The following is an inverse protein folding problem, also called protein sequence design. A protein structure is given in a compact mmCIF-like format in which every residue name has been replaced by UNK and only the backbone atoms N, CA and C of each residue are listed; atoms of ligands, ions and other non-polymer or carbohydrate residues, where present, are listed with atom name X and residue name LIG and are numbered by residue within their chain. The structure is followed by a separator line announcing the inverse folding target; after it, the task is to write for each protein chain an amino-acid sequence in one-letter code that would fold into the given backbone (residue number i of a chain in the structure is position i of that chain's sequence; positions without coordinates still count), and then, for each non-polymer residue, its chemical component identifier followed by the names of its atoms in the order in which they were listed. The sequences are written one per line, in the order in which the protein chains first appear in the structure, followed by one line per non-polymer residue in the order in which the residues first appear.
data_IF_540836801936
#
_entry.id   IF_540836801936
#
_cell.length_a   1.000
_cell.length_b   1.000
_cell.length_c   1.000
_cell.angle_alpha   90.00
_cell.angle_beta   90.00
_cell.angle_gamma   90.00
#
_symmetry.space_group_name_H-M   'P 1'
#
loop_
_entity.id
_entity.type
_entity.pdbx_description
1 polymer ?
#
# COMPACT_ATOMS: atom_id res chain seq x y z
N UNK A 1 9.98 1.59 -14.92
CA UNK A 1 10.07 3.13 -14.51
C UNK A 1 11.22 3.33 -13.21
N UNK A 2 12.07 4.54 -13.62
CA UNK A 2 12.70 5.00 -12.68
C UNK A 2 12.16 5.03 -11.10
N UNK A 3 13.12 4.66 -10.09
CA UNK A 3 12.37 4.54 -8.79
C UNK A 3 11.97 6.12 -8.58
N UNK A 4 12.49 7.27 -8.82
CA UNK A 4 12.55 8.59 -8.43
C UNK A 4 11.17 9.18 -9.15
N UNK A 5 10.74 8.51 -10.81
CA UNK A 5 9.98 8.67 -11.33
C UNK A 5 8.87 8.03 -10.57
N UNK A 6 8.49 7.19 -10.48
CA UNK A 6 7.31 6.38 -9.48
C UNK A 6 6.97 7.08 -8.07
N UNK A 7 8.50 7.58 -7.38
CA UNK A 7 8.15 7.96 -5.96
C UNK A 7 7.60 9.73 -6.59
N UNK A 8 7.67 10.74 -7.34
CA UNK A 8 7.37 11.59 -7.43
C UNK A 8 5.55 11.56 -8.22
N UNK A 9 5.51 10.29 -8.96
CA UNK A 9 3.75 9.81 -9.28
C UNK A 9 3.19 10.06 -7.78
N UNK A 10 3.39 9.02 -6.91
CA UNK A 10 3.04 9.02 -5.95
C UNK A 10 2.71 10.58 -4.87
N UNK A 11 4.09 11.22 -4.85
CA UNK A 11 3.79 12.57 -3.90
C UNK A 11 2.96 13.39 -4.36
N UNK A 12 2.27 13.55 -5.99
CA UNK A 12 1.28 14.20 -6.87
C UNK A 12 0.17 13.56 -6.32
N UNK A 13 0.17 12.71 -5.56
CA UNK A 13 -1.44 12.43 -5.01
C UNK A 13 -1.56 13.11 -3.82
N UNK A 14 -1.01 13.87 -3.14
CA UNK A 14 -1.34 14.05 -1.70
C UNK A 14 -1.84 13.54 -1.11
N UNK A 15 -1.42 12.04 -0.71
CA UNK A 15 -2.02 10.99 -0.14
C UNK A 15 -2.01 11.15 1.54
N UNK A 16 -1.71 12.13 2.14
CA UNK A 16 -0.96 12.66 3.74
C UNK A 16 -2.86 12.44 4.35
N UNK A 17 -3.08 11.43 4.97
CA UNK A 17 -4.49 11.69 6.07
C UNK A 17 -5.45 11.02 5.15
N UNK A 18 -5.05 10.45 3.90
CA UNK A 18 -5.92 9.74 2.89
C UNK A 18 -6.45 8.70 3.49
N UNK A 19 -7.76 8.12 3.38
CA UNK A 19 -8.68 7.25 4.30
C UNK A 19 -8.49 5.58 2.96
N UNK A 20 -7.48 4.81 4.07
CA UNK A 20 -7.61 3.74 3.27
C UNK A 20 -8.96 3.48 3.39
N UNK A 21 -9.35 2.37 2.41
CA UNK A 21 -10.90 1.67 2.27
C UNK A 21 -10.57 0.17 1.83
N UNK A 22 -9.28 0.15 1.05
CA UNK A 22 -8.99 -1.61 0.74
C UNK A 22 -8.08 -1.76 0.52
N UNK A 23 -7.20 -2.95 1.03
CA UNK A 23 -6.16 -3.90 0.94
C UNK A 23 -6.48 -5.10 0.76
N UNK A 24 -6.46 -5.73 -0.55
CA UNK A 24 -6.85 -7.34 -0.98
C UNK A 24 -4.72 -7.95 -1.66
N UNK A 25 -4.93 -8.75 -1.48
CA UNK A 25 -3.79 -9.80 -1.79
C UNK A 25 -4.42 -10.79 -2.45
N UNK A 26 -4.17 -11.10 -3.65
CA UNK A 26 -5.00 -12.19 -4.54
C UNK A 26 -4.18 -12.41 -5.09
N UNK A 27 -4.34 -13.90 -5.93
CA UNK A 27 -3.50 -14.68 -7.24
C UNK A 27 -2.12 -15.42 -5.60
N UNK A 28 -2.40 -15.74 -4.92
CA UNK A 28 -1.73 -16.18 -3.60
C UNK A 28 -0.34 -15.35 -3.28
N UNK A 29 -0.61 -13.78 -3.49
CA UNK A 29 0.56 -12.82 -3.18
C UNK A 29 1.09 -12.40 -4.26
N UNK A 30 0.67 -13.22 -5.74
CA UNK A 30 1.57 -12.25 -7.22
C UNK A 30 1.02 -10.60 -7.02
N UNK A 31 -0.47 -10.37 -6.71
CA UNK A 31 -0.65 -9.36 -6.92
C UNK A 31 -1.36 -9.01 -5.64
N UNK A 32 -0.94 -7.20 -4.90
CA UNK A 32 -1.50 -6.57 -4.01
C UNK A 32 -2.38 -5.09 -4.46
N UNK A 33 -3.24 -5.07 -4.43
CA UNK A 33 -3.94 -4.00 -4.80
C UNK A 33 -5.07 -3.10 -3.38
N UNK A 34 -3.95 -1.54 -3.35
CA UNK A 34 -4.61 -0.93 -1.99
C UNK A 34 -5.23 0.42 -2.44
N UNK A 35 -6.58 0.53 -2.26
CA UNK A 35 -7.51 1.64 -2.29
C UNK A 35 -7.74 2.82 -1.03
N UNK A 36 -7.51 3.83 -1.60
CA UNK A 36 -8.14 5.18 -0.90
C UNK A 36 -8.94 5.94 -1.68
N UNK A 37 -9.23 6.70 -0.65
CA UNK A 37 -10.30 7.75 -1.08
C UNK A 37 -9.49 9.12 -1.39
N UNK A 38 -9.66 9.69 -2.39
CA UNK A 38 -9.13 10.94 -2.77
C UNK A 38 -10.72 11.96 -2.84
N UNK A 39 -10.48 13.21 -2.84
CA UNK A 39 -11.81 14.08 -2.95
C UNK A 39 -12.25 13.87 -4.48
N UNK A 40 -11.44 13.70 -5.14
CA UNK A 40 -11.87 13.33 -6.94
C UNK A 40 -12.50 11.77 -6.93
N UNK A 41 -12.41 11.13 -6.29
CA UNK A 41 -12.45 9.42 -6.34
C UNK A 41 -11.49 8.67 -5.44
N UNK A 42 -11.76 7.46 -5.90
CA UNK A 42 -10.77 6.03 -5.27
C UNK A 42 -9.45 6.52 -5.98
N UNK A 43 -8.66 6.02 -5.47
CA UNK A 43 -7.58 5.57 -6.08
C UNK A 43 -6.75 4.39 -5.96
N UNK A 44 -6.19 3.51 -6.67
CA UNK A 44 -5.82 2.24 -6.36
C UNK A 44 -4.17 1.99 -6.85
N UNK A 45 -3.84 1.67 -5.97
CA UNK A 45 -2.23 1.18 -5.88
C UNK A 45 -2.02 -0.02 -6.04
N UNK A 46 -1.73 -0.77 -7.46
CA UNK A 46 -1.77 -1.82 -8.06
C UNK A 46 0.07 -2.31 -7.78
N UNK A 47 0.45 -3.52 -7.12
CA UNK A 47 1.65 -4.23 -7.30
C UNK A 47 1.64 -5.46 -7.68
N UNK A 48 2.15 -5.93 -8.87
CA UNK A 48 1.92 -7.37 -9.49
C UNK A 48 3.64 -7.62 -9.40
N UNK A 49 3.52 -9.04 -9.45
CA UNK A 49 4.72 -10.03 -10.01
C UNK A 49 5.42 -9.80 -7.96
N UNK A 50 4.92 -9.74 -7.02
CA UNK A 50 5.21 -10.16 -6.14
C UNK A 50 5.72 -11.24 -5.05
N UNK A 51 7.26 -10.92 -4.66
CA UNK A 51 7.78 -11.65 -4.01
C UNK A 51 8.22 -11.66 -2.83
N UNK A 52 7.88 -10.81 -2.15
CA UNK A 52 7.57 -10.39 -0.59
C UNK A 52 6.85 -9.41 -0.60
N UNK A 53 5.56 -9.70 0.53
CA UNK A 53 4.74 -8.77 1.08
C UNK A 53 4.58 -9.08 2.25
N UNK A 54 5.19 -7.71 3.82
CA UNK A 54 4.99 -8.16 4.92
C UNK A 54 4.08 -6.84 5.52
N UNK A 55 2.69 -7.64 6.53
CA UNK A 55 1.87 -6.71 6.82
C UNK A 55 2.24 -6.70 8.74
N UNK A 56 2.89 -5.66 8.82
CA UNK A 56 3.06 -5.25 10.35
C UNK A 56 1.39 -4.74 10.94
N UNK A 57 1.05 -5.10 12.02
CA UNK A 57 0.46 -4.21 12.71
C UNK A 57 1.11 -4.21 14.00
N UNK A 58 0.54 -2.82 14.62
CA UNK A 58 0.62 -2.28 15.78
C UNK A 58 -0.15 -3.43 16.77
N UNK A 59 1.15 -4.17 17.38
CA UNK A 59 0.62 -4.84 18.99
C UNK A 59 -0.40 -4.10 20.17
N UNK A 60 0.00 -2.52 19.41
CA UNK A 60 -0.55 -2.20 20.66
C UNK A 60 -2.37 -1.53 20.34
N UNK A 61 -2.40 -2.07 19.21
CA UNK A 61 -3.90 -1.54 18.84
C UNK A 61 -5.01 -2.30 19.13
N UNK A 62 -6.00 -1.88 19.60
CA UNK A 62 -7.00 -2.88 20.60
C UNK A 62 -7.85 -3.13 19.14
N UNK A 63 -8.15 -4.44 19.32
CA UNK A 63 -8.98 -5.03 18.29
C UNK A 63 -10.42 -5.51 18.69
N UNK A 64 -11.00 -4.19 19.13
CA UNK A 64 -12.56 -4.45 20.16
C UNK A 64 -13.11 -5.11 19.25
N UNK A 65 -13.43 -5.12 17.94
CA UNK A 65 -14.47 -5.53 16.81
C UNK A 65 -13.50 -6.31 15.76
N UNK A 66 -14.45 -6.96 15.01
CA UNK A 66 -13.77 -7.48 14.00
C UNK A 66 -13.69 -6.53 12.73
N UNK A 67 -12.84 -6.21 12.20
CA UNK A 67 -12.57 -5.22 11.13
C UNK A 67 -13.61 -5.31 10.10
N UNK A 68 -13.81 -6.25 9.40
CA UNK A 68 -15.07 -6.80 8.54
C UNK A 68 -16.07 -5.93 8.60
N UNK A 69 -16.78 -5.44 10.08
CA UNK A 69 -17.69 -5.36 10.84
C UNK A 69 -17.75 -3.63 10.68
N UNK A 70 -16.53 -2.98 10.64
CA UNK A 70 -16.50 -1.40 10.39
C UNK A 70 -17.00 -1.07 9.03
N UNK A 71 -17.73 0.35 9.08
CA UNK A 71 -18.10 1.15 7.98
C UNK A 71 -16.80 1.65 7.60
N UNK A 72 -16.92 2.17 6.14
CA UNK A 72 -15.25 2.88 6.03
C UNK A 72 -14.80 4.06 6.76
N UNK A 73 -15.88 5.09 7.52
CA UNK A 73 -15.75 5.98 8.26
C UNK A 73 -15.42 5.84 9.48
N UNK A 74 -14.87 4.05 9.72
CA UNK A 74 -14.64 3.53 11.05
C UNK A 74 -13.31 2.95 11.18
N UNK A 75 -12.94 2.80 9.87
CA UNK A 75 -11.48 2.11 9.10
C UNK A 75 -10.50 2.55 10.10
N UNK A 76 -9.07 2.38 10.63
CA UNK A 76 -8.42 3.62 11.52
C UNK A 76 -7.56 3.79 10.85
N UNK A 77 -6.93 3.69 9.22
CA UNK A 77 -6.02 3.19 8.31
C UNK A 77 -6.04 4.22 7.50
N UNK A 78 -5.17 5.29 7.83
CA UNK A 78 -4.44 6.57 6.91
C UNK A 78 -3.26 6.98 6.62
N UNK A 79 -3.20 6.75 4.74
CA UNK A 79 -1.76 6.85 4.49
C UNK A 79 -1.26 8.24 4.91
N UNK A 80 0.09 7.49 5.63
CA UNK A 80 0.83 8.80 6.37
C UNK A 80 2.58 8.84 5.35
N UNK A 81 2.96 7.82 5.08
CA UNK A 81 4.13 7.83 4.15
C UNK A 81 4.14 6.67 2.92
N UNK A 82 4.56 7.30 1.99
CA UNK A 82 5.05 6.11 0.91
C UNK A 82 6.27 6.19 0.09
N UNK A 83 7.22 5.36 0.54
CA UNK A 83 8.59 5.20 0.27
C UNK A 83 8.91 4.13 -0.84
N UNK A 84 9.32 4.26 -2.37
CA UNK A 84 9.41 3.57 -3.22
C UNK A 84 11.14 3.69 -3.50
N UNK A 85 11.57 2.40 -3.55
CA UNK A 85 12.69 1.73 -3.55
C UNK A 85 13.79 1.21 -5.02
N UNK A 86 14.51 0.16 -4.69
CA UNK A 86 14.78 -1.00 -5.47
C UNK A 86 15.90 -2.02 -4.56
N UNK A 87 15.45 -3.18 -5.43
CA UNK A 87 16.11 -4.28 -4.54
C UNK A 87 16.87 -5.26 -5.53
N UNK A 88 17.99 -5.01 -6.17
CA UNK A 88 18.61 -6.42 -6.48
C UNK A 88 18.85 -7.61 -5.84
N UNK A 89 18.27 -8.96 -5.68
CA UNK A 89 18.31 -9.80 -5.24
C UNK A 89 18.34 -11.66 -6.28
N UNK A 90 18.62 -12.48 -5.69
CA UNK A 90 18.90 -13.63 -6.60
C UNK A 90 18.68 -13.27 -8.00
N UNK A 91 19.47 -12.06 -8.33
CA UNK A 91 19.21 -11.73 -9.86
C UNK A 91 17.95 -11.50 -10.70
N UNK A 92 17.56 -10.92 -9.58
CA UNK A 92 16.02 -9.92 -9.69
C UNK A 92 15.95 -8.54 -9.33
N UNK A 93 15.62 -8.13 -10.20
CA UNK A 93 15.76 -6.27 -9.93
C UNK A 93 14.12 -6.23 -9.84
N UNK A 94 14.04 -5.89 -8.35
CA UNK A 94 12.68 -5.29 -7.86
C UNK A 94 12.43 -3.93 -7.67
N UNK A 95 11.12 -3.72 -7.45
CA UNK A 95 10.70 -2.26 -6.60
C UNK A 95 10.52 -3.21 -5.05
N UNK A 96 10.33 -1.95 -4.28
CA UNK A 96 10.75 -1.41 -3.02
C UNK A 96 9.28 -0.73 -2.65
N UNK A 97 8.52 -1.20 -1.93
CA UNK A 97 7.27 -0.26 -2.04
C UNK A 97 7.06 -0.51 -0.36
N UNK A 98 7.18 0.75 0.75
CA UNK A 98 7.22 0.86 1.97
C UNK A 98 5.76 1.63 1.96
N UNK A 99 4.78 1.32 3.22
CA UNK A 99 3.62 2.01 3.59
C UNK A 99 3.61 1.85 4.56
N UNK A 100 3.54 3.57 5.14
CA UNK A 100 3.21 3.59 6.82
C UNK A 100 1.73 4.27 6.55
N UNK A 101 0.61 3.56 7.50
CA UNK A 101 -0.65 3.48 7.28
C UNK A 101 -1.36 2.98 9.07
N UNK A 102 -1.00 3.81 9.82
CA UNK A 102 -1.07 3.43 11.00
C UNK A 102 -2.23 2.74 11.31
N UNK A 103 -3.00 2.00 12.30
CA UNK A 103 -1.95 0.93 13.00
C UNK A 103 -1.46 0.00 11.88
N UNK A 104 -1.16 0.15 10.72
CA UNK A 104 -0.64 -0.73 9.93
C UNK A 104 0.46 -0.24 9.15
N UNK A 105 1.71 -1.11 8.91
CA UNK A 105 2.95 -0.70 7.99
C UNK A 105 2.60 -1.92 7.41
N UNK A 106 3.36 -1.75 5.68
CA UNK A 106 3.47 -2.46 4.65
C UNK A 106 4.64 -2.31 3.97
N UNK A 107 4.99 -3.35 3.56
CA UNK A 107 6.58 -3.78 3.01
C UNK A 107 6.37 -4.62 1.75
N UNK A 108 6.39 -4.34 0.78
CA UNK A 108 6.32 -5.07 -0.67
C UNK A 108 7.76 -5.04 -1.57
N UNK A 109 8.06 -6.33 -2.02
CA UNK A 109 8.62 -6.01 -3.20
C UNK A 109 8.13 -6.95 -4.64
N UNK A 110 8.00 -6.22 -5.63
CA UNK A 110 7.62 -6.76 -6.93
C UNK A 110 8.16 -5.98 -8.05
N UNK A 111 7.47 -6.41 -8.87
CA UNK A 111 8.22 -6.42 -10.52
C UNK A 111 7.45 -4.92 -11.13
N UNK A 112 6.16 -4.60 -10.86
CA UNK A 112 5.63 -3.47 -11.21
C UNK A 112 4.93 -2.55 -10.55
N UNK A 113 4.25 -2.09 -10.64
CA UNK A 113 3.67 -0.56 -9.62
C UNK A 113 2.84 0.09 -10.49
N UNK A 114 1.65 0.07 -10.26
CA UNK A 114 0.70 0.98 -11.17
C UNK A 114 -0.26 1.82 -10.35
N UNK A 115 -0.76 3.17 -10.67
CA UNK A 115 -1.46 3.62 -10.22
C UNK A 115 -2.51 4.06 -11.20
N UNK A 116 -3.92 3.59 -10.64
CA UNK A 116 -5.28 3.87 -11.39
C UNK A 116 -6.24 4.97 -10.40
N UNK A 117 -6.57 5.72 -11.03
CA UNK A 117 -7.90 6.87 -10.67
C UNK A 117 -9.38 6.56 -11.55
#
# INVERSE_FOLDING_TARGET
MNVQRIQAEFEKLHYCDAWVTKLVCDYFGDEVHLTYKDENGDVDFQFSGCYRIDFKHSMGYVKEKPIKTFTYEQLPYFLHDIEIGEIEKEGLKLYTCNIIMPPMELEMWCKDIKIER
#
